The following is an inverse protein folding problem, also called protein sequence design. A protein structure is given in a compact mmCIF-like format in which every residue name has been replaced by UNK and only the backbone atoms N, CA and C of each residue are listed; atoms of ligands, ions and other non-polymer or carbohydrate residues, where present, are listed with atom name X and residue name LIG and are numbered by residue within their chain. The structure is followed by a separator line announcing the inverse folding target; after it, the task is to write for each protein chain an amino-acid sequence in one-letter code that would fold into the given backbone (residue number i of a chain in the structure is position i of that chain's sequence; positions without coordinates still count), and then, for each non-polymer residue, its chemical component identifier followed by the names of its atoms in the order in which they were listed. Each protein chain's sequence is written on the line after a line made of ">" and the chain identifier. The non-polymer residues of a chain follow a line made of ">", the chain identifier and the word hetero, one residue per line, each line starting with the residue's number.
data_IF_447666044452
#
_entry.id   IF_447666044452
#
_cell.length_a   1.000
_cell.length_b   1.000
_cell.length_c   1.000
_cell.angle_alpha   90.00
_cell.angle_beta   90.00
_cell.angle_gamma   90.00
#
_symmetry.space_group_name_H-M   'P 1'
#
loop_
_entity.id
_entity.type
_entity.pdbx_description
1 polymer ?
#
# COMPACT_ATOMS: atom_id res chain seq x y z
N UNK A 1 -2.03 10.86 -39.61
CA UNK A 1 -1.46 10.09 -38.33
C UNK A 1 -2.28 10.77 -36.84
N UNK A 2 -3.65 10.74 -36.81
CA UNK A 2 -3.88 11.44 -35.53
C UNK A 2 -3.29 10.43 -34.43
N UNK A 3 -1.94 10.99 -33.30
CA UNK A 3 -2.24 10.60 -32.50
C UNK A 3 -3.28 10.11 -31.66
N UNK A 4 -4.37 9.30 -31.20
CA UNK A 4 -5.55 8.97 -30.62
C UNK A 4 -4.36 8.76 -28.57
N UNK A 5 -4.44 10.29 -27.95
CA UNK A 5 -3.84 10.44 -26.98
C UNK A 5 -4.73 9.18 -25.86
N UNK A 6 -4.53 7.70 -26.08
CA UNK A 6 -5.11 7.13 -25.03
C UNK A 6 -5.12 7.99 -23.89
N UNK A 7 -6.75 7.24 -23.74
CA UNK A 7 -7.60 8.47 -22.42
C UNK A 7 -7.23 8.52 -21.09
N UNK A 8 -7.30 9.18 -20.29
CA UNK A 8 -7.66 9.47 -18.79
C UNK A 8 -8.69 7.95 -18.55
N UNK A 9 -8.47 7.61 -18.66
CA UNK A 9 -9.04 6.40 -18.14
C UNK A 9 -9.51 5.61 -16.48
N UNK A 10 -8.50 6.79 -15.96
CA UNK A 10 -7.88 6.47 -14.82
C UNK A 10 -9.24 7.04 -13.39
N UNK A 11 -10.41 7.55 -14.33
CA UNK A 11 -11.44 8.26 -12.70
C UNK A 11 -11.79 6.92 -12.34
N UNK A 12 -12.10 5.73 -13.32
CA UNK A 12 -13.29 4.79 -12.97
C UNK A 12 -12.46 3.62 -11.72
N UNK A 13 -11.77 3.29 -12.64
CA UNK A 13 -10.97 2.39 -11.86
C UNK A 13 -10.34 2.28 -10.52
N UNK A 14 -9.81 3.46 -10.53
CA UNK A 14 -9.58 4.30 -9.08
C UNK A 14 -10.50 4.59 -8.25
N UNK A 15 -11.30 4.59 -8.61
CA UNK A 15 -12.83 4.88 -8.18
C UNK A 15 -13.70 3.39 -7.47
N UNK A 16 -13.89 2.81 -7.94
CA UNK A 16 -13.39 1.34 -7.80
C UNK A 16 -12.67 0.66 -6.79
N UNK A 17 -11.97 0.94 -7.36
CA UNK A 17 -10.79 0.52 -5.45
C UNK A 17 -10.88 1.10 -4.80
N UNK A 18 -11.07 2.27 -4.50
CA UNK A 18 -11.53 3.13 -3.54
C UNK A 18 -12.45 2.67 -2.57
N UNK A 19 -13.59 2.07 -3.65
CA UNK A 19 -14.75 2.10 -3.10
C UNK A 19 -15.19 0.68 -2.66
N UNK A 20 -14.16 -0.49 -3.39
CA UNK A 20 -14.38 -1.77 -2.87
C UNK A 20 -13.99 -2.08 -1.28
N UNK A 21 -15.09 -3.06 -1.52
CA UNK A 21 -15.33 -3.08 0.04
C UNK A 21 -14.48 -4.61 0.44
N UNK A 22 -13.67 -5.27 1.38
CA UNK A 22 -12.82 -6.30 1.18
C UNK A 22 -13.60 -7.06 2.46
N UNK A 23 -14.93 -6.90 3.51
CA UNK A 23 -15.33 -7.28 4.36
C UNK A 23 -17.09 -7.65 3.17
N UNK A 24 -17.44 -7.04 2.14
CA UNK A 24 -18.56 -7.44 1.35
C UNK A 24 -19.19 -6.39 1.25
N UNK A 25 -20.68 -6.34 1.12
CA UNK A 25 -21.27 -5.06 0.63
C UNK A 25 -21.59 -4.05 2.05
N UNK A 26 -22.16 -4.55 3.14
CA UNK A 26 -22.09 -4.05 4.28
C UNK A 26 -20.68 -3.83 5.20
N UNK A 27 -19.84 -3.55 4.80
CA UNK A 27 -18.29 -3.55 4.91
C UNK A 27 -18.53 -2.25 4.71
N UNK A 28 -16.86 -1.41 5.16
CA UNK A 28 -15.90 -0.13 4.81
C UNK A 28 -15.47 -0.77 3.76
N UNK A 29 -15.36 1.09 3.22
CA UNK A 29 -14.81 0.97 1.77
C UNK A 29 -12.89 1.02 1.91
N UNK A 30 -12.29 0.77 1.58
CA UNK A 30 -11.00 0.41 1.45
C UNK A 30 -10.27 1.87 2.03
N UNK A 31 -10.49 2.92 1.64
CA UNK A 31 -10.64 4.50 1.24
C UNK A 31 -11.13 4.89 2.57
N UNK A 32 -11.69 3.92 3.61
CA UNK A 32 -12.70 4.16 4.69
C UNK A 32 -11.54 3.15 5.73
N UNK A 33 -11.51 2.19 5.27
CA UNK A 33 -10.36 1.35 6.27
C UNK A 33 -9.17 1.97 6.21
N UNK A 34 -8.36 2.96 5.29
CA UNK A 34 -6.98 3.33 4.90
C UNK A 34 -7.38 4.50 5.97
N UNK A 35 -8.04 5.28 6.29
CA UNK A 35 -8.18 6.74 7.08
C UNK A 35 -8.39 5.96 8.03
N UNK A 36 -9.08 5.07 8.80
CA UNK A 36 -9.28 4.56 9.99
C UNK A 36 -7.84 3.70 10.59
N UNK A 37 -6.94 3.40 9.95
CA UNK A 37 -5.94 2.29 10.09
C UNK A 37 -4.84 3.58 11.07
N UNK A 38 -4.23 2.97 11.95
CA UNK A 38 -3.50 3.26 13.24
C UNK A 38 -1.76 3.65 12.22
N UNK A 39 -1.34 5.00 11.85
CA UNK A 39 -0.07 5.28 11.67
C UNK A 39 0.01 5.93 10.47
N UNK A 40 -1.43 5.80 9.59
CA UNK A 40 -1.25 6.26 7.85
C UNK A 40 -1.21 7.34 8.11
N UNK A 41 -0.03 8.59 7.62
CA UNK A 41 0.03 9.50 7.63
C UNK A 41 -0.66 10.58 5.71
N UNK A 42 -0.65 9.49 5.38
CA UNK A 42 -0.34 9.87 3.70
C UNK A 42 -1.33 8.81 2.62
N UNK A 43 -1.76 8.89 1.53
CA UNK A 43 -1.97 8.05 0.41
C UNK A 43 -2.08 8.67 -0.27
N UNK A 44 -1.69 7.53 -1.55
CA UNK A 44 -1.32 7.90 -3.18
C UNK A 44 -2.08 7.09 -3.97
N UNK A 45 -2.78 7.16 -4.68
CA UNK A 45 -3.16 6.22 -6.07
C UNK A 45 -2.71 6.62 -7.11
N UNK A 46 -2.52 5.22 -7.90
CA UNK A 46 -2.18 5.54 -9.05
C UNK A 46 -2.79 4.79 -10.07
N UNK A 47 -3.05 4.85 -10.99
CA UNK A 47 -3.70 3.58 -11.86
C UNK A 47 -2.48 3.51 -13.52
N UNK A 48 -2.48 2.14 -14.05
CA UNK A 48 -1.81 1.62 -14.71
C UNK A 48 -2.16 0.52 -15.27
N UNK A 49 -2.33 0.74 -16.97
CA UNK A 49 -2.96 -0.23 -18.11
C UNK A 49 -2.45 -2.13 -17.47
N UNK A 50 -3.00 -2.81 -17.33
CA UNK A 50 -2.68 -3.75 -16.65
C UNK A 50 -3.14 -4.84 -18.13
N UNK A 51 -3.11 -6.52 -17.67
CA UNK A 51 -2.89 -7.49 -18.73
C UNK A 51 -4.63 -7.74 -19.05
N UNK A 52 -5.09 -8.01 -20.08
CA UNK A 52 -6.00 -8.32 -20.78
C UNK A 52 -7.26 -7.30 -20.24
N UNK A 53 -6.82 -5.99 -20.46
CA UNK A 53 -7.76 -4.91 -20.74
C UNK A 53 -8.00 -4.78 -19.26
N UNK A 54 -7.41 -5.14 -17.74
CA UNK A 54 -7.67 -4.70 -16.29
C UNK A 54 -7.11 -3.35 -16.35
N UNK A 55 -7.42 -2.90 -15.12
CA UNK A 55 -6.57 -1.24 -14.77
C UNK A 55 -6.08 -2.16 -13.26
N UNK A 56 -4.56 -1.77 -13.02
CA UNK A 56 -3.85 -2.18 -12.17
C UNK A 56 -4.26 -0.48 -11.28
N UNK A 57 -4.33 -0.61 -10.53
CA UNK A 57 -4.86 0.21 -9.39
C UNK A 57 -3.55 0.35 -8.24
N UNK A 58 -2.70 0.84 -8.26
CA UNK A 58 -1.50 1.06 -7.46
C UNK A 58 -1.49 2.02 -5.70
N UNK A 59 -2.10 1.32 -4.67
CA UNK A 59 -2.15 2.32 -3.45
C UNK A 59 -1.02 2.51 -2.98
N UNK A 60 -0.15 3.58 -2.66
CA UNK A 60 1.14 3.64 -1.27
C UNK A 60 0.16 4.72 -0.13
N UNK A 61 0.82 3.95 0.53
CA UNK A 61 0.14 4.63 2.10
C UNK A 61 1.51 4.71 2.70
N UNK A 62 1.70 6.00 3.05
CA UNK A 62 3.13 6.59 4.05
C UNK A 62 2.50 6.47 5.71
N UNK A 63 3.01 5.78 6.49
CA UNK A 63 3.00 5.71 7.94
C UNK A 63 4.30 6.76 8.60
N UNK A 64 3.49 7.10 9.83
CA UNK A 64 4.25 8.03 10.62
C UNK A 64 4.94 7.34 11.72
N UNK A 65 6.27 7.15 11.05
CA UNK A 65 7.18 6.34 11.40
C UNK A 65 7.52 5.98 12.72
N UNK A 66 7.48 7.37 14.05
CA UNK A 66 7.58 7.52 15.10
C UNK A 66 6.62 6.90 15.68
N UNK A 67 5.32 6.84 15.36
CA UNK A 67 4.09 6.46 15.95
C UNK A 67 4.14 5.10 15.77
N UNK A 68 5.30 4.29 15.01
CA UNK A 68 5.30 2.75 14.64
C UNK A 68 6.50 2.23 15.40
N UNK A 69 7.25 2.91 15.54
CA UNK A 69 9.07 2.60 16.51
C UNK A 69 8.76 2.40 17.74
N UNK A 70 7.57 3.00 18.08
CA UNK A 70 7.53 2.99 19.82
C UNK A 70 6.68 1.21 19.52
N UNK A 71 6.24 1.04 19.05
CA UNK A 71 5.51 -1.11 19.23
C UNK A 71 6.61 -1.87 18.58
N UNK A 72 7.71 -1.26 18.04
CA UNK A 72 8.84 -2.73 17.21
C UNK A 72 9.83 -2.45 18.48
N UNK A 73 11.10 -3.20 18.55
CA UNK A 73 12.33 -3.62 18.83
C UNK A 73 13.26 -2.62 18.20
N UNK A 74 13.91 -1.83 19.05
CA UNK A 74 14.96 -1.29 18.59
C UNK A 74 15.76 -1.72 17.44
N UNK A 75 16.68 -1.01 16.91
CA UNK A 75 17.27 -1.83 15.57
C UNK A 75 18.83 -1.93 16.06
N UNK A 76 19.13 -3.54 15.61
CA UNK A 76 19.99 -4.50 16.38
C UNK A 76 21.67 -3.53 15.59
N UNK A 77 22.72 -3.80 15.79
CA UNK A 77 23.85 -3.12 15.49
C UNK A 77 23.55 -3.68 13.95
N UNK A 78 24.34 -3.04 12.92
CA UNK A 78 24.00 -3.14 11.59
C UNK A 78 23.01 -2.64 11.10
N UNK A 79 21.80 -1.90 11.45
CA UNK A 79 20.95 -1.89 11.05
C UNK A 79 20.35 -0.73 11.03
N UNK A 80 20.17 0.11 10.13
CA UNK A 80 19.26 1.15 10.61
C UNK A 80 18.07 1.55 11.19
N UNK A 81 17.52 2.62 11.76
CA UNK A 81 16.11 3.07 11.98
C UNK A 81 15.38 3.58 10.23
N UNK A 82 14.18 2.74 10.20
CA UNK A 82 13.41 3.61 8.75
C UNK A 82 13.50 5.10 9.28
N UNK A 83 13.56 6.08 8.19
CA UNK A 83 12.90 7.43 8.67
C UNK A 83 11.73 7.54 7.92
N UNK A 84 11.32 6.67 6.76
CA UNK A 84 9.99 6.68 5.99
C UNK A 84 9.69 5.38 6.20
N UNK A 85 8.38 5.11 5.90
CA UNK A 85 7.86 3.83 5.70
C UNK A 85 6.89 3.99 4.38
N UNK A 86 6.25 2.24 3.87
CA UNK A 86 5.46 2.28 3.42
C UNK A 86 4.55 1.10 3.03
N UNK A 87 2.91 1.15 3.43
CA UNK A 87 2.45 -0.31 2.59
C UNK A 87 1.84 0.45 1.05
N UNK A 88 2.68 -0.63 0.62
CA UNK A 88 1.87 -0.53 -1.24
C UNK A 88 1.01 -1.41 -1.29
N UNK A 89 0.11 -1.43 -1.89
CA UNK A 89 -1.12 -2.28 -2.45
C UNK A 89 -1.91 -2.04 -3.74
N UNK A 90 -1.21 -3.18 -4.25
CA UNK A 90 -1.44 -3.07 -5.89
C UNK A 90 -3.02 -4.17 -5.89
N UNK A 91 -3.87 -3.90 -6.97
CA UNK A 91 -4.93 -3.96 -6.85
C UNK A 91 -5.55 -4.15 -8.42
N UNK A 92 -6.00 -5.04 -9.04
CA UNK A 92 -6.72 -5.51 -10.21
C UNK A 92 -8.23 -4.79 -10.64
N UNK A 93 -8.20 -3.83 -11.28
CA UNK A 93 -9.67 -4.12 -11.85
C UNK A 93 -10.25 -4.38 -12.91
N UNK A 94 -11.41 -5.31 -12.99
CA UNK A 94 -11.45 -5.92 -14.33
C UNK A 94 -12.31 -4.53 -15.26
N UNK A 95 -12.77 -4.74 -16.65
CA UNK A 95 -13.08 -4.27 -17.35
C UNK A 95 -14.51 -4.18 -16.73
N UNK A 96 -15.62 -5.26 -16.10
CA UNK A 96 -16.47 -4.93 -15.28
C UNK A 96 -16.95 -4.20 -14.04
N UNK A 97 -15.57 -3.64 -13.71
CA UNK A 97 -15.38 -3.17 -12.51
C UNK A 97 -15.41 -3.70 -11.28
N UNK A 98 -15.05 -5.12 -11.29
CA UNK A 98 -14.90 -6.42 -10.20
C UNK A 98 -13.07 -6.00 -9.57
N UNK A 99 -13.58 -5.67 -8.34
CA UNK A 99 -11.66 -5.50 -7.77
C UNK A 99 -10.79 -6.70 -7.11
N UNK A 100 -9.82 -6.91 -7.58
CA UNK A 100 -9.44 -8.10 -6.98
C UNK A 100 -7.92 -7.93 -6.25
N UNK A 101 -7.38 -8.48 -5.69
CA UNK A 101 -5.72 -8.39 -4.55
C UNK A 101 -4.74 -8.91 -5.76
N UNK A 102 -4.00 -8.65 -5.99
CA UNK A 102 -2.65 -8.53 -6.67
C UNK A 102 -1.64 -8.83 -6.21
N UNK A 103 -1.06 -7.27 -4.98
CA UNK A 103 -0.04 -7.50 -4.23
C UNK A 103 -0.05 -6.55 -2.87
N UNK A 104 0.92 -7.08 -2.39
CA UNK A 104 0.88 -6.24 -1.08
C UNK A 104 2.86 -6.07 -0.79
N UNK A 105 3.20 -5.38 -0.73
CA UNK A 105 4.58 -4.84 0.16
C UNK A 105 4.86 -3.75 1.21
N UNK A 106 5.47 -4.25 2.22
CA UNK A 106 6.31 -3.01 2.85
C UNK A 106 7.43 -2.43 2.57
N UNK A 107 7.30 -1.04 2.43
CA UNK A 107 9.09 -0.69 1.71
C UNK A 107 9.37 0.39 3.03
N UNK A 108 10.78 0.45 3.79
CA UNK A 108 11.77 0.84 4.40
C UNK A 108 12.49 1.98 3.75
N UNK A 109 12.67 3.30 4.58
CA UNK A 109 13.74 3.91 3.97
C UNK A 109 14.27 4.56 4.91
N UNK A 110 15.79 4.31 5.50
CA UNK A 110 16.43 4.96 6.08
C UNK A 110 16.72 6.06 5.47
N UNK A 111 17.55 7.36 6.86
CA UNK A 111 17.60 8.44 6.28
C UNK A 111 19.72 8.51 5.36
N UNK A 112 19.84 7.23 5.75
CA UNK A 112 21.25 6.77 5.35
C UNK A 112 21.18 6.52 3.79
N UNK A 113 20.12 6.28 3.45
CA UNK A 113 19.81 5.48 2.01
C UNK A 113 19.71 4.15 1.83
N UNK A 114 19.79 3.48 3.20
CA UNK A 114 19.04 2.12 3.10
C UNK A 114 17.84 1.95 2.89
N UNK A 115 17.63 0.95 2.28
CA UNK A 115 15.94 0.74 1.69
C UNK A 115 15.97 -0.90 1.91
N UNK A 116 14.87 -1.44 2.06
CA UNK A 116 13.84 -2.38 1.89
C UNK A 116 12.83 -2.75 1.37
N UNK A 117 12.15 -3.70 0.48
CA UNK A 117 11.34 -4.24 0.26
C UNK A 117 11.11 -5.50 0.80
N UNK A 118 9.76 -5.73 1.52
CA UNK A 118 9.44 -6.98 1.91
C UNK A 118 7.69 -7.15 1.59
N UNK A 119 7.66 -8.57 0.47
CA UNK A 119 6.39 -8.79 0.19
C UNK A 119 5.29 -9.34 1.26
N UNK A 120 4.02 -8.79 1.57
CA UNK A 120 3.01 -9.23 1.92
C UNK A 120 2.27 -9.86 1.49
N UNK A 121 1.99 -10.92 2.26
CA UNK A 121 0.03 -11.32 2.12
C UNK A 121 -1.06 -10.56 1.96
N UNK A 122 -2.06 -11.23 1.40
CA UNK A 122 -3.36 -10.69 1.30
C UNK A 122 -4.00 -10.65 3.08
N UNK A 123 -3.21 -10.67 3.95
CA UNK A 123 -3.44 -10.65 5.45
C UNK A 123 -3.58 -9.17 6.01
N UNK A 124 -2.84 -8.55 5.15
CA UNK A 124 -2.93 -7.07 5.41
C UNK A 124 -4.42 -6.85 5.21
N UNK A 125 -4.91 -6.98 4.09
CA UNK A 125 -6.61 -6.51 3.79
C UNK A 125 -7.37 -6.92 5.16
N UNK A 126 -7.36 -8.25 5.76
CA UNK A 126 -7.45 -8.25 7.32
C UNK A 126 -6.97 -7.62 8.27
N UNK A 127 -5.75 -7.36 8.08
CA UNK A 127 -5.33 -6.36 9.27
C UNK A 127 -5.86 -4.76 8.79
N UNK A 128 -6.22 -4.26 7.94
CA UNK A 128 -6.74 -3.21 7.99
C UNK A 128 -8.30 -3.47 8.19
N UNK A 129 -8.69 -4.15 7.70
CA UNK A 129 -9.89 -4.35 8.62
C UNK A 129 -10.65 -4.39 9.72
N UNK A 130 -9.56 -5.34 10.43
CA UNK A 130 -8.87 -5.33 12.15
C UNK A 130 -8.91 -3.79 12.99
N UNK A 131 -7.91 -3.06 11.78
CA UNK A 131 -7.52 -1.15 12.33
C UNK A 131 -6.31 -2.10 13.20
N UNK A 132 -5.71 -2.95 12.61
CA UNK A 132 -4.55 -3.24 12.94
C UNK A 132 -3.32 -2.35 12.39
N UNK A 133 -2.10 -2.61 12.86
CA UNK A 133 -0.91 -2.13 11.78
C UNK A 133 -0.27 -3.23 11.10
N UNK A 134 -0.22 -2.51 9.62
CA UNK A 134 -0.32 -3.40 8.37
C UNK A 134 1.63 -3.24 8.64
N UNK A 135 2.38 -2.77 8.84
CA UNK A 135 3.84 -2.86 8.64
C UNK A 135 4.20 -3.76 9.36
N UNK A 136 5.08 -5.00 8.96
CA UNK A 136 5.89 -5.52 9.62
C UNK A 136 7.28 -4.66 10.62
N UNK A 137 7.73 -4.94 11.72
CA UNK A 137 8.51 -4.24 12.30
C UNK A 137 10.62 -4.44 11.46
N UNK A 138 9.98 -5.20 10.34
CA UNK A 138 11.03 -5.48 9.62
C UNK A 138 11.36 -4.65 8.69
N UNK A 139 10.19 -3.64 8.14
CA UNK A 139 10.19 -2.55 7.58
C UNK A 139 10.95 -1.31 7.82
N UNK A 140 11.18 -1.31 9.57
CA UNK A 140 11.45 -0.24 10.63
C UNK A 140 12.97 -0.47 10.57
N UNK A 141 13.53 -1.67 10.69
CA UNK A 141 15.04 -1.68 10.90
C UNK A 141 15.64 -2.62 9.33
N UNK A 142 16.42 -1.82 9.00
CA UNK A 142 16.64 -1.85 7.85
C UNK A 142 17.89 -2.31 7.58
N UNK A 143 18.86 -3.06 6.99
CA UNK A 143 20.17 -3.75 6.80
C UNK A 143 20.69 -2.01 6.41
N UNK A 144 21.69 -1.74 7.01
CA UNK A 144 23.04 -1.11 6.65
C UNK A 144 23.54 -1.22 5.23
N UNK A 145 23.19 -0.16 4.31
CA UNK A 145 24.50 -0.57 3.06
C UNK A 145 25.90 -0.56 3.39
N UNK A 146 26.27 -1.49 2.68
CA UNK A 146 27.64 -2.21 3.05
C UNK A 146 28.44 -1.19 2.30
#
# INVERSE_FOLDING_TARGET
>A
MTALLAGCFAPRAETEARNWRPDGPGGRTLSQLLALSPGIAATTWESFDGPGGATEVRLTAEYAVPRLTAACPAPLAGQDAAARAFLVLGLTVSPAGAVDFAYAEARGYAASGAWQSTPLDIGVIADLVARATVLPCAALALPKGS
#
